data_IF_509046978206
#
_entry.id   IF_509046978206
#
_cell.length_a   1.000
_cell.length_b   1.000
_cell.length_c   1.000
_cell.angle_alpha   90.00
_cell.angle_beta   90.00
_cell.angle_gamma   90.00
#
_symmetry.space_group_name_H-M   'P 1'
#
loop_
_entity.id
_entity.type
_entity.pdbx_description
1 polymer ?
#
# COMPACT_ATOMS: atom_id res chain seq x y z
N UNK A 1 -17.87 11.48 53.45
CA UNK A 1 -17.95 11.86 51.89
C UNK A 1 -16.78 11.57 50.60
N UNK A 2 -15.61 11.79 51.17
CA UNK A 2 -14.65 12.35 49.83
C UNK A 2 -13.63 11.03 49.68
N UNK A 3 -13.93 9.70 50.38
CA UNK A 3 -13.29 8.87 49.64
C UNK A 3 -14.15 8.03 48.60
N UNK A 4 -15.38 8.67 48.67
CA UNK A 4 -16.17 7.83 47.33
C UNK A 4 -15.77 8.73 45.64
N UNK A 5 -15.72 9.72 46.06
CA UNK A 5 -15.28 10.90 44.74
C UNK A 5 -14.14 10.15 44.18
N UNK A 6 -12.71 10.06 44.47
CA UNK A 6 -11.99 9.66 44.54
C UNK A 6 -11.85 8.24 43.36
N UNK A 7 -12.68 7.58 43.95
CA UNK A 7 -12.65 5.88 43.17
C UNK A 7 -13.32 6.03 41.87
N UNK A 8 -14.28 7.05 41.72
CA UNK A 8 -15.23 7.69 40.68
C UNK A 8 -14.49 8.13 39.63
N UNK A 9 -13.54 8.99 39.95
CA UNK A 9 -12.41 9.35 38.91
C UNK A 9 -11.46 9.03 38.47
N UNK A 10 -11.21 7.61 39.01
CA UNK A 10 -10.26 6.84 38.29
C UNK A 10 -10.84 5.46 37.66
N UNK A 11 -12.15 5.37 38.15
CA UNK A 11 -12.78 4.71 36.98
C UNK A 11 -13.77 4.93 35.52
N UNK A 12 -13.39 6.67 35.14
CA UNK A 12 -13.46 7.15 34.38
C UNK A 12 -12.13 7.30 33.34
N UNK A 13 -11.21 7.45 34.12
CA UNK A 13 -9.90 7.67 33.48
C UNK A 13 -9.27 6.34 32.36
N UNK A 14 -10.19 4.65 33.00
CA UNK A 14 -9.58 3.62 32.48
C UNK A 14 -10.67 2.84 31.32
N UNK A 15 -11.95 4.31 31.41
CA UNK A 15 -12.82 3.41 30.27
C UNK A 15 -12.79 4.01 28.68
N UNK A 16 -11.28 5.30 29.03
CA UNK A 16 -10.69 5.71 27.44
C UNK A 16 -9.49 4.96 26.89
N UNK A 17 -9.47 3.65 26.59
CA UNK A 17 -8.95 2.30 25.96
C UNK A 17 -9.83 2.89 24.75
N UNK A 18 -9.20 3.74 23.82
CA UNK A 18 -9.84 3.81 22.77
C UNK A 18 -9.69 2.28 21.89
N UNK A 19 -10.37 1.71 21.25
CA UNK A 19 -9.99 0.88 20.18
C UNK A 19 -9.71 2.03 18.94
N UNK A 20 -8.22 1.39 18.98
CA UNK A 20 -7.46 2.31 17.84
C UNK A 20 -8.05 0.80 16.83
N UNK A 21 -8.89 1.10 15.77
CA UNK A 21 -9.35 0.08 15.12
C UNK A 21 -8.68 0.82 13.45
N UNK A 22 -7.35 0.17 13.15
CA UNK A 22 -6.77 0.82 12.16
C UNK A 22 -7.63 0.16 10.74
N UNK A 23 -7.96 1.32 10.00
CA UNK A 23 -8.71 0.76 9.04
C UNK A 23 -8.09 -0.40 8.30
N UNK A 24 -9.27 -1.20 7.52
CA UNK A 24 -9.15 -2.84 6.94
C UNK A 24 -8.05 -2.11 5.95
N UNK A 25 -6.67 -2.45 4.88
CA UNK A 25 -6.89 -1.98 3.65
C UNK A 25 -7.67 -2.25 2.56
N UNK A 26 -7.73 -1.26 1.72
CA UNK A 26 -8.76 -1.64 1.16
C UNK A 26 -8.32 -2.50 0.06
N UNK A 27 -6.71 -3.13 -0.50
CA UNK A 27 -6.42 -4.19 -0.94
C UNK A 27 -5.33 -4.72 -0.21
N UNK A 28 -4.97 -6.24 -0.75
CA UNK A 28 -3.71 -6.48 -0.25
C UNK A 28 -2.96 -6.67 -1.76
N UNK A 29 -1.13 -6.65 -1.26
CA UNK A 29 0.10 -7.19 -2.07
C UNK A 29 0.78 -8.17 -1.83
N UNK A 30 0.61 -9.18 -2.54
CA UNK A 30 1.51 -10.15 -2.47
C UNK A 30 2.35 -10.57 -3.64
N UNK A 31 3.96 -10.24 -3.13
CA UNK A 31 5.17 -9.78 -3.90
C UNK A 31 4.80 -11.24 -4.61
N UNK A 32 5.15 -12.14 -5.79
CA UNK A 32 5.71 -13.16 -6.35
C UNK A 32 6.90 -13.11 -6.59
N UNK A 33 7.73 -11.91 -6.51
CA UNK A 33 9.14 -12.08 -7.00
C UNK A 33 9.85 -11.41 -5.83
N UNK A 34 11.13 -11.48 -6.14
CA UNK A 34 12.19 -10.58 -4.85
C UNK A 34 11.71 -8.73 -4.95
N UNK A 35 11.18 -8.02 -4.18
CA UNK A 35 11.25 -6.75 -4.12
C UNK A 35 12.54 -5.88 -4.06
N UNK A 36 13.47 -6.79 -3.31
CA UNK A 36 14.76 -6.10 -2.97
C UNK A 36 15.63 -6.24 -4.43
N UNK A 37 15.76 -5.87 -5.60
CA UNK A 37 16.39 -6.29 -6.14
C UNK A 37 17.62 -5.22 -7.43
N UNK A 38 19.04 -5.46 -7.28
CA UNK A 38 20.34 -4.63 -7.75
C UNK A 38 20.03 -4.94 -9.24
N UNK A 39 19.54 -3.90 -10.09
CA UNK A 39 19.88 -3.75 -11.43
C UNK A 39 20.85 -2.97 -12.32
N UNK A 40 21.58 -3.57 -12.71
CA UNK A 40 22.67 -3.30 -13.45
C UNK A 40 22.12 -2.39 -14.21
N UNK A 41 23.17 -0.75 -14.97
CA UNK A 41 22.72 -0.08 -15.98
C UNK A 41 23.45 -0.30 -16.90
N UNK A 42 22.07 -0.60 -17.87
CA UNK A 42 21.76 -1.20 -19.30
C UNK A 42 20.86 -2.13 -19.59
N UNK A 43 20.66 -3.10 -18.45
CA UNK A 43 19.45 -4.08 -18.07
C UNK A 43 18.51 -3.59 -17.44
N UNK A 44 16.62 -4.40 -17.32
CA UNK A 44 15.94 -4.02 -17.19
C UNK A 44 15.44 -5.68 -16.30
N UNK A 45 14.54 -5.19 -15.43
CA UNK A 45 14.02 -6.29 -14.36
C UNK A 45 12.70 -6.03 -14.33
N UNK A 46 12.22 -7.30 -13.74
CA UNK A 46 10.62 -7.15 -12.88
C UNK A 46 10.58 -7.27 -11.83
N UNK A 47 9.52 -6.72 -11.38
CA UNK A 47 8.78 -7.00 -10.13
C UNK A 47 7.33 -7.77 -10.11
N UNK A 48 7.08 -8.61 -9.95
CA UNK A 48 5.88 -8.97 -9.97
C UNK A 48 5.06 -8.98 -8.51
N UNK A 49 3.82 -8.53 -8.31
CA UNK A 49 2.55 -8.59 -7.85
C UNK A 49 1.66 -9.21 -7.99
N UNK A 50 0.61 -10.21 -6.95
CA UNK A 50 -0.53 -10.27 -7.09
C UNK A 50 -0.84 -9.48 -6.09
N UNK A 51 -2.22 -8.35 -6.36
CA UNK A 51 -2.76 -7.74 -5.91
C UNK A 51 -3.95 -8.08 -5.79
N UNK A 52 -4.73 -8.16 -4.17
CA UNK A 52 -6.53 -8.85 -3.84
C UNK A 52 -7.09 -7.31 -3.54
N UNK A 53 -8.18 -7.11 -4.48
CA UNK A 53 -9.15 -6.39 -3.76
C UNK A 53 -10.20 -6.75 -2.38
N UNK A 54 -9.49 -6.22 -1.07
CA UNK A 54 -10.70 -6.56 -0.16
C UNK A 54 -12.25 -5.72 -0.08
N UNK A 55 -12.13 -4.76 -0.98
CA UNK A 55 -13.46 -4.08 -0.98
C UNK A 55 -14.34 -5.05 -1.90
N UNK A 56 -15.79 -4.58 -1.55
CA UNK A 56 -16.82 -4.64 -2.73
C UNK A 56 -17.10 -3.65 -4.23
N UNK A 57 -15.85 -3.00 -4.17
CA UNK A 57 -16.28 -2.10 -5.28
C UNK A 57 -14.88 -2.24 -6.53
N UNK A 58 -15.50 -2.35 -7.68
CA UNK A 58 -13.63 -2.53 -8.31
C UNK A 58 -12.65 -1.43 -8.04
N UNK A 59 -11.83 -1.58 -8.48
CA UNK A 59 -10.78 -0.28 -8.12
C UNK A 59 -9.68 -0.80 -9.55
N UNK A 60 -9.11 0.80 -9.86
CA UNK A 60 -8.20 0.99 -10.74
C UNK A 60 -6.93 1.33 -10.43
N UNK A 61 -5.74 0.64 -10.25
CA UNK A 61 -4.91 1.18 -9.57
C UNK A 61 -3.91 1.30 -10.61
N UNK A 62 -2.91 2.59 -9.98
CA UNK A 62 -2.02 3.30 -11.21
C UNK A 62 -0.56 3.72 -10.63
N UNK A 63 0.50 3.35 -10.63
CA UNK A 63 1.59 3.55 -9.66
C UNK A 63 1.96 4.84 -10.62
N UNK A 64 2.63 5.48 -9.15
CA UNK A 64 3.31 7.11 -9.19
C UNK A 64 4.39 6.97 -10.31
N UNK A 65 4.69 7.83 -11.30
CA UNK A 65 5.84 7.70 -12.08
C UNK A 65 7.07 7.58 -11.00
N UNK A 66 8.34 7.28 -11.18
CA UNK A 66 9.08 6.97 -9.94
C UNK A 66 10.45 6.53 -11.45
N UNK A 67 11.48 7.37 -11.44
CA UNK A 67 12.28 7.54 -12.92
C UNK A 67 12.85 6.02 -12.93
N UNK A 68 12.82 5.34 -14.02
CA UNK A 68 13.34 3.96 -14.20
C UNK A 68 12.25 2.84 -14.30
N UNK A 69 11.32 3.36 -12.98
CA UNK A 69 10.63 2.41 -12.75
C UNK A 69 8.70 2.42 -13.32
N UNK A 70 8.65 1.62 -13.60
CA UNK A 70 6.99 1.87 -14.81
C UNK A 70 6.04 0.75 -14.62
N UNK A 71 4.71 0.73 -14.11
CA UNK A 71 3.93 -0.80 -14.27
C UNK A 71 3.86 -0.86 -15.73
N UNK A 72 3.67 -2.02 -16.22
CA UNK A 72 3.33 -2.08 -17.45
C UNK A 72 2.31 -1.51 -18.13
N UNK A 73 0.89 -2.18 -17.06
CA UNK A 73 -0.29 -1.55 -17.16
C UNK A 73 -1.34 -1.48 -15.76
N UNK A 74 -2.32 -0.66 -16.40
CA UNK A 74 -3.16 -0.27 -14.45
C UNK A 74 -3.59 -1.70 -14.60
N UNK A 75 -3.61 -1.94 -12.88
CA UNK A 75 -4.05 -2.90 -12.52
C UNK A 75 -5.46 -2.81 -12.23
N UNK A 76 -6.50 -3.72 -13.04
CA UNK A 76 -7.86 -3.49 -12.89
C UNK A 76 -8.67 -4.38 -11.82
N UNK A 77 -8.99 -4.42 -10.82
CA UNK A 77 -9.26 -5.38 -9.98
C UNK A 77 -10.70 -5.18 -9.60
N UNK A 78 -11.31 -6.09 -9.83
CA UNK A 78 -12.64 -6.63 -9.65
C UNK A 78 -12.99 -6.31 -8.09
N UNK A 79 -14.54 -6.48 -7.79
CA UNK A 79 -14.84 -6.45 -6.35
C UNK A 79 -14.35 -7.91 -6.14
N UNK A 80 -13.99 -8.05 -4.83
CA UNK A 80 -13.18 -9.14 -4.14
C UNK A 80 -12.34 -9.97 -5.00
N UNK A 81 -11.48 -9.47 -5.95
CA UNK A 81 -10.91 -9.97 -7.04
C UNK A 81 -9.35 -10.01 -7.77
N UNK A 82 -8.87 -10.05 -7.84
CA UNK A 82 -6.77 -9.84 -8.18
C UNK A 82 -6.81 -9.41 -9.43
N UNK A 83 -5.25 -8.91 -9.40
CA UNK A 83 -4.94 -8.48 -10.59
C UNK A 83 -3.31 -8.67 -10.57
N UNK A 84 -2.70 -9.01 -11.64
CA UNK A 84 -1.38 -9.04 -11.45
C UNK A 84 -0.78 -7.63 -11.91
N UNK A 85 0.16 -6.69 -11.00
CA UNK A 85 0.85 -6.01 -11.26
C UNK A 85 2.40 -6.43 -11.76
N UNK A 86 2.79 -6.09 -12.85
CA UNK A 86 4.12 -6.21 -13.57
C UNK A 86 4.53 -4.71 -13.29
N UNK A 87 5.50 -4.64 -12.69
CA UNK A 87 6.38 -3.17 -12.61
C UNK A 87 7.93 -3.68 -13.19
N UNK A 88 8.28 -2.96 -14.00
CA UNK A 88 9.30 -2.82 -14.93
C UNK A 88 10.21 -1.67 -13.99
N UNK A 89 11.42 -2.31 -14.03
CA UNK A 89 12.81 -1.77 -13.68
C UNK A 89 13.51 -1.50 -14.77
N UNK A 90 14.16 -0.38 -15.39
CA UNK A 90 15.11 -0.07 -16.16
C UNK A 90 16.49 0.75 -15.67
N UNK A 91 17.30 -0.18 -15.12
CA UNK A 91 18.46 0.51 -14.72
C UNK A 91 19.66 1.56 -15.65
N UNK A 92 18.76 1.30 -16.84
CA UNK A 92 19.74 3.02 -17.20
C UNK A 92 19.23 3.99 -17.38
N UNK A 93 17.97 4.16 -16.54
CA UNK A 93 16.99 5.08 -16.51
C UNK A 93 16.79 5.32 -14.82
N UNK A 94 17.11 4.53 -14.04
CA UNK A 94 17.71 4.83 -12.68
C UNK A 94 18.57 5.95 -12.10
N UNK A 95 17.97 6.96 -11.41
CA UNK A 95 19.24 8.01 -11.03
C UNK A 95 19.63 7.93 -9.56
N UNK A 96 19.64 6.59 -8.88
CA UNK A 96 20.07 6.10 -7.60
C UNK A 96 19.53 5.10 -7.11
N UNK A 97 19.55 4.45 -6.00
CA UNK A 97 18.88 3.72 -5.07
C UNK A 97 17.62 4.16 -4.61
N UNK A 98 16.64 3.32 -5.33
CA UNK A 98 15.21 3.78 -4.68
C UNK A 98 14.72 2.67 -3.52
N UNK A 99 14.65 3.80 -2.46
CA UNK A 99 13.95 2.50 -1.21
C UNK A 99 12.92 3.07 -0.67
N UNK A 100 12.32 1.86 -0.19
CA UNK A 100 10.58 2.16 -0.33
C UNK A 100 10.01 0.83 -1.54
N UNK A 101 8.93 1.30 -1.36
CA UNK A 101 7.98 0.28 -2.30
C UNK A 101 7.12 0.85 -3.42
N UNK A 102 6.48 0.77 -4.55
CA UNK A 102 5.71 1.64 -5.53
C UNK A 102 4.90 2.44 -4.90
N UNK A 103 4.27 3.39 -5.31
CA UNK A 103 3.34 4.23 -4.92
C UNK A 103 1.85 3.70 -5.88
N UNK A 104 1.22 3.71 -5.45
CA UNK A 104 -0.26 2.90 -6.08
C UNK A 104 -1.31 4.13 -5.71
N UNK A 105 -1.84 4.80 -6.76
CA UNK A 105 -2.88 5.75 -6.93
C UNK A 105 -4.31 4.62 -7.29
N UNK A 106 -5.13 4.93 -6.59
CA UNK A 106 -6.76 4.68 -7.23
C UNK A 106 -7.07 5.78 -8.10
N UNK A 107 -7.44 5.09 -9.32
CA UNK A 107 -7.74 6.25 -10.49
C UNK A 107 -9.81 6.72 -9.79
N UNK A 108 -10.15 7.58 -9.89
CA UNK A 108 -11.32 8.02 -9.51
C UNK A 108 -11.81 9.30 -8.85
N UNK A 109 -12.35 9.67 -8.14
CA UNK A 109 -13.00 10.90 -7.73
C UNK A 109 -12.05 10.86 -6.25
N UNK A 110 -11.42 11.76 -6.04
CA UNK A 110 -10.09 11.50 -5.40
C UNK A 110 -9.11 10.27 -5.45
N UNK A 111 -7.68 11.18 -5.73
CA UNK A 111 -6.45 10.15 -6.08
C UNK A 111 -5.83 10.16 -4.90
N UNK A 112 -6.19 9.27 -4.13
CA UNK A 112 -5.48 8.41 -3.05
C UNK A 112 -4.50 7.23 -3.26
N UNK A 113 -3.45 7.67 -2.41
CA UNK A 113 -1.84 7.41 -2.82
C UNK A 113 -2.15 6.21 -2.01
N UNK A 114 -1.56 5.25 -1.89
CA UNK A 114 -1.11 3.72 -1.00
C UNK A 114 -0.10 3.60 -1.46
N UNK A 115 0.88 3.89 -0.15
CA UNK A 115 2.19 3.12 0.11
C UNK A 115 2.33 1.69 0.33
N UNK A 116 3.18 0.91 -0.41
CA UNK A 116 3.07 -0.41 -0.02
C UNK A 116 4.48 -0.14 1.61
N UNK A 117 3.50 -0.57 2.95
CA UNK A 117 4.04 -0.64 4.26
C UNK A 117 4.76 -1.96 4.06
#
# INVERSE_FOLDING_TARGET
MHRFSTAITALFCSLMLLNVQAAKPLWLFDPQTSTSITVAKGRSDQIIYTIYNQSSKPKILSMKRIAGISQTAPCRLPAKGSCTLTVNVNGSALQGNVIGGPLLCQQGIGRIFYAFV
#
